data_IF_705374913038
#
_entry.id   IF_705374913038
#
_cell.length_a   1.000
_cell.length_b   1.000
_cell.length_c   1.000
_cell.angle_alpha   90.00
_cell.angle_beta   90.00
_cell.angle_gamma   90.00
#
_symmetry.space_group_name_H-M   'P 1'
#
loop_
_entity.id
_entity.type
_entity.pdbx_description
1 polymer ?
#
# COMPACT_ATOMS: atom_id res chain seq x y z
N UNK A 1 8.14 -17.30 25.36
CA UNK A 1 7.88 -17.64 24.60
C UNK A 1 5.75 -17.20 24.75
N UNK A 2 5.52 -16.39 23.49
CA UNK A 2 4.43 -15.54 23.68
C UNK A 2 3.42 -16.62 23.56
N UNK A 3 2.21 -17.27 24.10
CA UNK A 3 0.97 -18.28 23.59
C UNK A 3 0.80 -17.80 22.44
N UNK A 4 0.70 -16.99 21.46
CA UNK A 4 0.65 -17.01 20.26
C UNK A 4 1.66 -17.21 19.43
N UNK A 5 2.86 -17.96 19.53
CA UNK A 5 3.72 -18.09 18.70
C UNK A 5 3.40 -19.43 18.10
N UNK A 6 3.69 -20.37 19.16
CA UNK A 6 3.46 -22.01 18.99
C UNK A 6 1.65 -22.17 18.35
N UNK A 7 0.92 -21.81 19.05
CA UNK A 7 -0.52 -22.05 18.18
C UNK A 7 -0.48 -21.47 16.78
N UNK A 8 0.38 -20.39 16.76
CA UNK A 8 0.12 -19.49 15.82
C UNK A 8 0.35 -20.79 14.38
N UNK A 9 1.55 -21.16 14.70
CA UNK A 9 2.49 -21.91 13.75
C UNK A 9 1.36 -23.19 13.16
N UNK A 10 1.09 -23.82 14.09
CA UNK A 10 -0.30 -25.07 13.80
C UNK A 10 -1.30 -24.21 13.25
N UNK A 11 -1.85 -23.65 13.89
CA UNK A 11 -3.11 -22.87 12.88
C UNK A 11 -2.80 -22.44 11.87
N UNK A 12 -1.43 -21.92 11.18
CA UNK A 12 -1.33 -21.18 10.09
C UNK A 12 -1.02 -22.92 9.27
N UNK A 13 -0.43 -23.71 9.40
CA UNK A 13 -0.55 -25.16 9.00
C UNK A 13 -1.99 -25.83 8.53
N UNK A 14 -2.97 -25.17 8.98
CA UNK A 14 -4.39 -26.09 9.08
C UNK A 14 -5.13 -24.96 8.38
N UNK A 15 -4.88 -24.11 7.31
CA UNK A 15 -5.58 -23.24 6.19
C UNK A 15 -4.60 -23.76 5.05
N UNK A 16 -4.54 -24.82 4.42
CA UNK A 16 -4.06 -24.64 2.96
C UNK A 16 -5.03 -24.18 2.05
N UNK A 17 -6.09 -23.93 2.02
CA UNK A 17 -7.47 -23.38 0.96
C UNK A 17 -7.12 -22.05 1.63
N UNK A 18 -6.48 -20.92 1.98
CA UNK A 18 -7.11 -19.57 2.69
C UNK A 18 -6.82 -18.96 0.98
N UNK A 19 -7.67 -18.35 0.96
CA UNK A 19 -7.80 -17.50 -0.08
C UNK A 19 -8.33 -16.00 0.06
N UNK A 20 -8.59 -16.05 1.56
CA UNK A 20 -8.59 -14.10 1.46
C UNK A 20 -8.36 -14.24 3.12
N UNK A 21 -7.22 -13.34 3.23
CA UNK A 21 -6.55 -12.82 4.49
C UNK A 21 -6.67 -11.54 5.18
N UNK A 22 -7.42 -10.99 6.18
CA UNK A 22 -7.00 -9.72 7.26
C UNK A 22 -5.87 -10.46 8.08
N UNK A 23 -5.28 -9.97 8.08
CA UNK A 23 -3.71 -9.72 8.71
C UNK A 23 -3.50 -8.66 9.93
N UNK A 24 -3.91 -8.66 10.48
CA UNK A 24 -3.14 -7.52 11.86
C UNK A 24 -2.10 -8.03 12.85
N UNK A 25 -1.59 -6.90 13.19
CA UNK A 25 -0.19 -7.43 13.85
C UNK A 25 -0.46 -8.54 15.57
N UNK A 26 -0.18 -9.85 14.69
CA UNK A 26 0.23 -10.75 16.22
C UNK A 26 1.43 -11.49 15.45
N UNK A 27 1.26 -13.06 16.28
CA UNK A 27 2.36 -13.70 16.16
C UNK A 27 1.99 -14.93 14.91
N UNK A 28 0.10 -14.73 14.96
CA UNK A 28 -0.54 -15.75 13.60
C UNK A 28 0.01 -15.29 12.49
N UNK A 29 0.67 -13.73 12.28
CA UNK A 29 0.21 -13.15 11.11
C UNK A 29 1.63 -13.54 10.75
N UNK A 30 2.86 -12.90 11.77
CA UNK A 30 4.42 -13.23 11.43
C UNK A 30 4.79 -14.61 10.81
N UNK A 31 4.03 -15.49 11.55
CA UNK A 31 3.58 -17.36 10.79
C UNK A 31 3.19 -17.23 9.19
N UNK A 32 1.92 -16.49 8.98
CA UNK A 32 0.88 -16.59 7.68
C UNK A 32 2.75 -15.57 6.93
N UNK A 33 3.11 -14.85 7.28
CA UNK A 33 3.77 -13.88 6.47
C UNK A 33 5.26 -14.46 5.53
N UNK A 34 5.70 -15.11 7.11
CA UNK A 34 6.61 -15.81 6.66
C UNK A 34 6.35 -17.22 5.36
N UNK A 35 5.50 -17.48 5.57
CA UNK A 35 4.98 -18.93 4.70
C UNK A 35 4.12 -18.48 3.80
N UNK A 36 3.67 -17.63 3.43
CA UNK A 36 3.18 -16.97 2.53
C UNK A 36 2.73 -17.67 1.20
N UNK A 37 4.00 -17.71 0.69
CA UNK A 37 4.31 -19.02 -0.53
C UNK A 37 3.40 -20.21 -0.35
N UNK A 38 3.51 -21.10 0.79
CA UNK A 38 2.53 -22.01 0.98
C UNK A 38 1.14 -22.22 0.60
N UNK A 39 0.37 -20.91 0.44
CA UNK A 39 -0.94 -20.50 0.45
C UNK A 39 -0.88 -20.25 -1.05
N UNK A 40 -0.90 -21.14 -2.18
CA UNK A 40 -1.08 -21.26 -3.38
C UNK A 40 -2.77 -20.80 -3.70
N UNK A 41 -3.21 -20.80 -3.13
CA UNK A 41 -4.88 -20.19 -3.40
C UNK A 41 -5.16 -18.90 -3.20
N UNK A 42 -4.18 -18.59 -2.42
CA UNK A 42 -4.48 -16.76 -1.53
C UNK A 42 -4.48 -15.61 -2.60
N UNK A 43 -5.66 -15.29 -2.78
CA UNK A 43 -5.71 -14.10 -3.87
C UNK A 43 -6.20 -12.36 -3.38
N UNK A 44 -6.72 -12.46 -1.96
CA UNK A 44 -6.91 -11.37 -1.47
C UNK A 44 -6.19 -11.48 -0.06
N UNK A 45 -5.13 -10.24 0.23
CA UNK A 45 -4.67 -10.13 1.34
C UNK A 45 -4.73 -8.45 1.96
N UNK A 46 -5.43 -8.62 3.19
CA UNK A 46 -5.72 -6.73 3.56
C UNK A 46 -4.27 -7.44 4.84
N UNK A 47 -3.39 -6.49 4.81
CA UNK A 47 -2.47 -6.29 5.75
C UNK A 47 -2.44 -4.83 6.78
N UNK A 48 -2.23 -4.85 7.74
CA UNK A 48 -2.00 -3.77 8.80
C UNK A 48 -0.89 -4.27 9.96
N UNK A 49 0.30 -3.56 9.08
CA UNK A 49 1.45 -3.85 9.48
C UNK A 49 2.29 -3.02 9.10
N UNK A 50 3.09 -2.56 10.09
CA UNK A 50 4.33 -1.77 9.78
C UNK A 50 5.47 -2.52 8.51
N UNK A 51 6.22 -2.06 7.96
CA UNK A 51 7.16 -2.42 6.79
C UNK A 51 8.72 -2.85 7.82
N UNK A 52 8.83 -4.25 7.68
CA UNK A 52 9.92 -5.45 8.23
C UNK A 52 10.04 -5.82 6.71
N UNK A 53 10.97 -4.73 5.91
CA UNK A 53 11.43 -5.86 4.88
C UNK A 53 12.00 -7.41 4.81
N UNK A 54 12.86 -7.11 5.85
CA UNK A 54 13.38 -8.63 6.45
C UNK A 54 12.19 -9.60 6.17
N UNK A 55 11.08 -9.52 6.15
CA UNK A 55 9.83 -10.37 6.67
C UNK A 55 9.62 -10.68 5.33
N UNK A 56 9.54 -10.27 4.82
CA UNK A 56 9.34 -10.63 3.17
C UNK A 56 9.89 -11.33 2.02
N UNK A 57 9.78 -12.73 1.52
CA UNK A 57 10.92 -13.86 0.94
C UNK A 57 10.40 -12.94 -0.42
N UNK A 58 11.68 -12.93 -0.87
CA UNK A 58 11.67 -12.83 -2.48
C UNK A 58 10.90 -13.76 -3.69
N UNK A 59 10.23 -14.05 -3.07
CA UNK A 59 9.48 -15.60 -3.68
C UNK A 59 8.30 -14.63 -4.39
N UNK A 60 7.39 -14.73 -5.49
CA UNK A 60 6.53 -14.49 -6.52
C UNK A 60 5.25 -14.94 -5.69
N UNK A 61 4.49 -14.38 -5.28
CA UNK A 61 2.99 -14.73 -4.66
C UNK A 61 2.07 -14.06 -6.04
N UNK A 62 0.95 -15.31 -5.97
CA UNK A 62 -0.31 -15.03 -7.37
C UNK A 62 -0.98 -14.31 -6.16
N UNK A 63 -0.92 -13.09 -6.03
CA UNK A 63 -1.96 -12.43 -5.23
C UNK A 63 -2.56 -11.76 -6.06
N UNK A 64 -3.99 -11.60 -6.44
CA UNK A 64 -4.47 -10.27 -7.38
C UNK A 64 -5.16 -9.11 -6.68
N UNK A 65 -5.62 -9.21 -4.88
CA UNK A 65 -5.98 -7.60 -4.28
C UNK A 65 -4.79 -7.71 -2.76
N UNK A 66 -4.46 -6.42 -3.03
CA UNK A 66 -4.13 -6.14 -1.81
C UNK A 66 -4.37 -4.75 -1.09
N UNK A 67 -4.46 -5.21 -0.48
CA UNK A 67 -5.17 -3.92 0.74
C UNK A 67 -3.84 -4.19 1.71
N UNK A 68 -3.33 -2.70 1.73
CA UNK A 68 -2.49 -2.31 2.62
C UNK A 68 -2.27 -0.87 3.74
N UNK A 69 -2.63 -1.14 5.23
CA UNK A 69 -2.70 0.10 5.78
C UNK A 69 -1.44 0.01 6.83
N UNK A 70 -1.15 0.77 6.94
CA UNK A 70 0.51 2.00 7.45
C UNK A 70 -0.46 2.75 8.46
N UNK A 71 0.27 2.79 9.39
CA UNK A 71 0.19 3.41 11.28
C UNK A 71 0.81 4.71 10.67
N UNK A 72 0.34 6.22 10.38
CA UNK A 72 1.41 7.16 10.85
C UNK A 72 1.25 7.78 12.33
N UNK A 73 2.32 8.35 12.72
CA UNK A 73 1.99 9.12 13.51
C UNK A 73 2.22 10.44 12.87
N UNK A 74 0.75 11.51 13.63
CA UNK A 74 1.26 12.59 13.44
C UNK A 74 1.82 13.27 14.79
N UNK A 75 2.55 14.10 14.00
CA UNK A 75 3.81 15.03 14.50
C UNK A 75 2.70 16.22 15.37
N UNK A 76 3.00 17.31 16.11
CA UNK A 76 2.71 17.98 17.15
C UNK A 76 1.65 19.36 16.90
N UNK A 77 2.65 19.82 15.34
CA UNK A 77 2.03 19.99 14.27
C UNK A 77 0.97 19.72 13.37
N UNK A 78 0.38 19.11 13.68
CA UNK A 78 -0.61 18.33 13.01
C UNK A 78 -0.15 17.49 11.37
N UNK A 79 1.23 17.51 11.19
CA UNK A 79 1.54 17.10 10.09
C UNK A 79 1.83 15.05 9.47
N UNK A 80 2.52 14.89 9.17
CA UNK A 80 1.99 13.73 9.24
C UNK A 80 3.03 13.30 8.52
N UNK A 81 4.55 12.71 8.56
CA UNK A 81 5.77 12.75 8.04
C UNK A 81 6.40 11.60 7.50
N UNK A 82 6.23 11.50 5.84
CA UNK A 82 7.08 10.45 5.31
C UNK A 82 5.73 9.67 4.40
N UNK A 83 4.28 10.01 4.69
CA UNK A 83 3.75 9.14 3.75
C UNK A 83 3.39 8.35 2.08
N UNK A 84 4.46 8.95 1.40
CA UNK A 84 4.02 8.99 0.51
C UNK A 84 5.37 7.84 0.03
N UNK A 85 6.67 8.31 0.56
CA UNK A 85 7.75 7.54 0.91
C UNK A 85 7.48 6.21 1.52
N UNK A 86 6.70 6.31 2.43
CA UNK A 86 6.67 4.47 2.57
C UNK A 86 5.36 4.31 1.91
N UNK A 87 4.44 4.41 0.93
CA UNK A 87 3.48 4.09 -0.13
C UNK A 87 4.48 3.58 -0.95
N UNK A 88 5.78 4.34 -1.19
CA UNK A 88 6.78 4.04 -2.94
C UNK A 88 7.03 3.19 -2.42
N UNK A 89 7.82 2.66 -0.96
CA UNK A 89 8.23 1.50 -0.49
C UNK A 89 7.30 0.13 -0.30
N UNK A 90 6.41 0.73 -0.35
CA UNK A 90 4.87 -0.48 -0.54
C UNK A 90 4.81 -1.16 -1.76
N UNK A 91 4.96 -0.04 -2.85
CA UNK A 91 4.74 0.06 -4.07
C UNK A 91 5.97 -0.75 -4.66
N UNK A 92 7.02 -0.51 -4.55
CA UNK A 92 8.38 -1.56 -4.80
C UNK A 92 8.40 -2.97 -4.12
N UNK A 93 7.84 -3.37 -2.87
CA UNK A 93 8.07 -4.41 -2.55
C UNK A 93 7.05 -5.05 -3.54
N UNK A 94 5.53 -4.73 -3.01
CA UNK A 94 4.35 -5.16 -4.41
C UNK A 94 5.03 -5.58 -5.83
N UNK A 95 5.61 -4.72 -6.56
CA UNK A 95 5.81 -5.04 -7.62
C UNK A 95 6.53 -6.15 -7.77
N UNK A 96 7.98 -6.20 -6.71
CA UNK A 96 8.37 -7.59 -6.30
C UNK A 96 7.82 -9.11 -6.41
N UNK A 97 7.08 -9.07 -5.01
CA UNK A 97 6.92 -9.99 -4.47
C UNK A 97 4.76 -10.48 -4.96
N UNK A 98 4.62 -9.54 -5.68
CA UNK A 98 2.92 -9.35 -6.14
C UNK A 98 2.72 -9.14 -7.56
N UNK A 99 3.70 -10.09 -8.89
CA UNK A 99 3.47 -9.66 -9.80
C UNK A 99 2.48 -9.83 -10.83
N UNK A 100 1.55 -10.61 -10.17
CA UNK A 100 0.08 -11.05 -10.82
C UNK A 100 -1.25 -9.54 -10.15
N UNK A 101 -0.97 -8.84 -9.64
CA UNK A 101 -1.15 -7.68 -9.00
C UNK A 101 -2.40 -7.03 -9.80
N UNK A 102 -3.91 -7.43 -9.04
CA UNK A 102 -4.79 -6.76 -9.58
C UNK A 102 -5.17 -4.75 -9.13
N UNK A 103 -5.31 -5.25 -8.04
CA UNK A 103 -5.86 -3.94 -6.90
C UNK A 103 -4.47 -4.20 -5.99
N UNK A 104 -4.78 -2.82 -5.99
CA UNK A 104 -3.89 -2.63 -4.69
C UNK A 104 -4.41 -1.13 -4.02
N UNK A 105 -4.92 -1.19 -3.01
CA UNK A 105 -5.13 -0.08 -2.19
C UNK A 105 -4.08 -0.21 -1.09
N UNK A 106 -3.57 1.22 -1.01
CA UNK A 106 -2.86 1.68 0.05
C UNK A 106 -3.31 2.96 0.69
N UNK A 107 -3.30 2.41 2.68
CA UNK A 107 -4.26 3.67 3.18
C UNK A 107 -3.59 4.25 4.34
N UNK A 108 -2.98 5.41 4.55
CA UNK A 108 -3.02 5.82 5.78
C UNK A 108 -4.17 5.40 6.92
N UNK A 109 -3.68 4.61 8.26
CA UNK A 109 -4.32 4.82 9.67
C UNK A 109 -3.59 5.53 10.38
N UNK A 110 -4.80 6.66 10.85
CA UNK A 110 -3.86 7.44 12.46
C UNK A 110 -3.41 6.77 13.31
N UNK A 111 -2.68 6.72 14.30
CA UNK A 111 -2.48 5.78 15.17
C UNK A 111 -3.09 6.04 16.57
N UNK A 112 -3.74 4.95 17.02
CA UNK A 112 -4.51 5.39 18.11
C UNK A 112 -3.79 4.94 19.34
N UNK A 113 -4.14 5.16 20.79
CA UNK A 113 -3.07 5.11 21.98
C UNK A 113 -2.82 3.13 22.16
N UNK A 114 -4.31 2.68 21.97
CA UNK A 114 -3.90 1.24 22.16
C UNK A 114 -3.12 1.01 20.65
N UNK A 115 -2.43 1.18 20.13
CA UNK A 115 -1.69 0.70 18.94
C UNK A 115 -0.49 -0.05 19.64
N UNK A 116 -0.02 -0.62 19.72
CA UNK A 116 1.12 -1.14 20.08
C UNK A 116 2.19 -1.78 19.23
N UNK A 117 2.25 -1.14 17.95
CA UNK A 117 2.96 -1.88 16.56
C UNK A 117 3.84 -0.51 16.60
N UNK A 118 5.20 -1.05 17.13
CA UNK A 118 6.20 -0.18 16.60
C UNK A 118 6.50 0.13 15.90
N UNK A 119 6.97 1.74 15.14
CA UNK A 119 6.62 1.94 14.18
C UNK A 119 8.15 1.77 13.73
N UNK A 120 8.07 0.92 12.39
CA UNK A 120 9.20 0.92 11.72
C UNK A 120 9.18 2.05 10.84
N UNK A 121 9.81 3.30 11.00
CA UNK A 121 10.03 3.96 10.13
C UNK A 121 10.68 3.41 8.96
N UNK A 122 10.54 3.86 7.72
CA UNK A 122 11.32 2.95 6.63
C UNK A 122 12.31 3.58 6.10
N UNK A 123 13.46 3.38 6.96
CA UNK A 123 14.71 3.86 6.61
C UNK A 123 14.97 4.42 5.30
N UNK A 124 15.51 5.64 5.01
CA UNK A 124 15.79 5.87 3.38
C UNK A 124 16.46 4.70 2.51
N UNK A 125 15.69 3.82 2.83
CA UNK A 125 16.75 2.63 2.17
C UNK A 125 16.87 2.26 0.52
N UNK A 126 15.69 2.91 -0.21
CA UNK A 126 15.19 2.93 -1.55
C UNK A 126 15.50 3.96 -2.27
N UNK A 127 16.95 4.31 -2.23
CA UNK A 127 17.67 5.69 -3.17
C UNK A 127 17.32 5.44 -4.59
N UNK A 128 16.53 4.54 -5.03
CA UNK A 128 15.84 4.31 -6.34
C UNK A 128 14.98 4.76 -6.70
N UNK A 129 14.68 6.55 -7.05
CA UNK A 129 13.34 7.18 -7.29
C UNK A 129 12.17 6.25 -8.28
N UNK A 130 12.71 5.40 -8.61
CA UNK A 130 11.52 4.79 -9.54
C UNK A 130 10.62 3.90 -8.93
N UNK A 131 8.99 4.25 -8.94
CA UNK A 131 8.02 3.77 -8.16
C UNK A 131 8.20 2.49 -8.97
N UNK A 132 7.85 1.59 -8.27
CA UNK A 132 7.66 -0.01 -9.08
C UNK A 132 6.76 -0.09 -10.57
N UNK A 133 7.02 -1.34 -10.70
CA UNK A 133 5.79 -1.41 -12.01
C UNK A 133 5.05 -2.67 -11.63
N UNK A 134 3.80 -2.51 -12.04
CA UNK A 134 2.94 -3.58 -11.95
C UNK A 134 1.87 -3.97 -13.03
N UNK A 135 2.18 -5.10 -13.76
CA UNK A 135 1.86 -4.64 -15.46
C UNK A 135 0.23 -5.78 -15.54
N UNK A 136 -0.24 -5.93 -14.42
CA UNK A 136 -1.50 -6.41 -14.55
C UNK A 136 -2.15 -5.16 -13.54
N UNK A 137 -1.78 -4.40 -12.95
CA UNK A 137 -2.81 -3.27 -12.22
C UNK A 137 -3.65 -2.87 -13.06
N UNK A 138 -5.15 -2.88 -12.79
CA UNK A 138 -6.17 -2.31 -13.15
C UNK A 138 -6.96 -1.37 -12.20
N UNK A 139 -6.79 -1.61 -10.84
CA UNK A 139 -7.37 -0.63 -9.72
C UNK A 139 -6.40 0.07 -8.98
N UNK A 140 -5.96 0.87 -8.51
CA UNK A 140 -4.94 1.97 -7.59
C UNK A 140 -6.02 2.73 -6.68
N UNK A 141 -5.39 2.25 -5.24
CA UNK A 141 -6.38 3.33 -4.34
C UNK A 141 -5.10 3.59 -3.69
N UNK A 142 -4.75 5.13 -3.24
CA UNK A 142 -4.28 5.95 -2.48
C UNK A 142 -4.87 6.56 -1.10
N UNK A 143 -4.73 6.57 -0.18
CA UNK A 143 -4.84 7.66 0.62
C UNK A 143 -4.46 7.72 1.90
N UNK A 144 -3.28 8.98 1.39
CA UNK A 144 -2.55 9.66 2.42
C UNK A 144 -2.32 11.00 2.24
N UNK A 145 -1.29 11.83 2.90
CA UNK A 145 -0.57 13.04 2.20
C UNK A 145 0.50 13.12 1.38
N UNK A 146 0.09 13.75 1.25
CA UNK A 146 0.97 13.97 -0.61
C UNK A 146 1.50 15.21 -0.37
N UNK A 147 3.07 15.17 -0.22
CA UNK A 147 3.28 17.27 0.02
C UNK A 147 4.40 17.72 -0.79
N UNK A 148 4.03 18.64 -1.71
CA UNK A 148 5.01 19.18 -2.43
C UNK A 148 5.11 18.59 -4.31
N UNK A 149 5.65 19.33 -5.12
CA UNK A 149 5.82 18.94 -5.87
C UNK A 149 6.53 17.91 -6.84
N UNK A 150 7.70 17.47 -6.01
CA UNK A 150 8.39 15.98 -6.18
C UNK A 150 7.45 15.14 -5.91
N UNK A 151 6.71 14.65 -4.74
CA UNK A 151 5.75 13.25 -4.51
C UNK A 151 4.35 13.57 -5.39
N UNK A 152 4.30 14.23 -5.59
CA UNK A 152 3.19 14.70 -6.63
C UNK A 152 3.77 14.09 -8.01
N UNK A 153 4.94 14.80 -8.76
CA UNK A 153 5.06 13.91 -9.31
C UNK A 153 5.73 12.79 -9.63
N UNK A 154 6.35 12.03 -8.34
CA UNK A 154 6.55 11.08 -8.31
C UNK A 154 5.30 9.90 -8.08
N UNK A 155 4.33 10.26 -7.69
CA UNK A 155 2.58 10.06 -8.13
C UNK A 155 2.47 9.58 -9.83
N UNK A 156 2.31 10.46 -10.39
CA UNK A 156 2.60 11.01 -11.76
C UNK A 156 3.20 9.51 -12.37
N UNK A 157 4.47 9.19 -12.13
CA UNK A 157 5.27 8.68 -13.04
C UNK A 157 4.62 7.66 -12.40
N UNK A 158 4.48 7.38 -11.21
CA UNK A 158 3.60 5.84 -11.13
C UNK A 158 2.35 4.98 -11.89
N UNK A 159 1.69 6.69 -11.91
CA UNK A 159 0.56 6.36 -12.58
C UNK A 159 0.74 5.93 -14.38
N UNK A 160 1.40 6.99 -14.82
CA UNK A 160 2.25 7.04 -16.33
C UNK A 160 2.62 5.55 -16.54
N UNK A 161 3.43 5.02 -15.79
CA UNK A 161 4.33 3.69 -15.92
C UNK A 161 3.11 2.38 -15.62
N UNK A 162 2.08 2.23 -15.24
CA UNK A 162 0.61 1.64 -14.78
C UNK A 162 -0.65 2.00 -16.08
N UNK A 163 -0.11 3.02 -16.83
CA UNK A 163 -1.49 3.84 -17.32
C UNK A 163 -1.79 2.59 -18.59
N UNK A 164 -1.37 2.08 -19.21
CA UNK A 164 -1.82 0.93 -19.99
C UNK A 164 -2.94 0.00 -19.94
N UNK A 165 -2.61 -0.63 -18.26
CA UNK A 165 -3.69 -1.08 -17.67
C UNK A 165 -4.60 -1.05 -16.84
N UNK A 166 -4.39 0.35 -16.14
CA UNK A 166 -5.42 1.08 -14.90
C UNK A 166 -6.48 1.61 -15.62
N UNK A 167 -7.54 0.75 -14.92
CA UNK A 167 -8.97 1.44 -15.29
C UNK A 167 -10.02 2.18 -14.44
N UNK A 168 -8.76 2.02 -12.62
CA UNK A 168 -9.75 2.49 -11.64
C UNK A 168 -8.30 3.23 -10.89
N UNK A 169 -8.96 4.76 -10.64
CA UNK A 169 -7.65 5.57 -9.92
C UNK A 169 -8.72 5.92 -8.76
N UNK A 170 -8.40 5.68 -7.28
CA UNK A 170 -8.77 6.96 -6.26
C UNK A 170 -7.91 7.04 -4.97
N UNK A 171 -7.51 8.92 -4.93
CA UNK A 171 -6.34 9.58 -4.63
C UNK A 171 -7.57 9.88 -3.74
N UNK A 172 -6.93 9.62 -2.80
CA UNK A 172 -7.42 10.31 -1.74
C UNK A 172 -6.28 11.16 -0.80
N UNK A 173 -5.52 12.25 -1.32
CA UNK A 173 -4.48 12.73 -0.76
C UNK A 173 -4.91 13.85 0.47
N UNK A 174 -5.52 13.34 1.15
CA UNK A 174 -6.03 14.43 2.14
C UNK A 174 -5.67 15.76 2.04
N UNK A 175 -5.43 16.16 0.92
CA UNK A 175 -5.58 17.54 0.60
C UNK A 175 -6.63 18.87 1.08
N UNK A 176 -6.25 19.46 1.37
CA UNK A 176 -6.55 20.70 1.54
C UNK A 176 -7.35 21.42 0.54
N UNK A 177 -7.27 22.57 0.08
CA UNK A 177 -7.77 23.72 -1.25
C UNK A 177 -7.25 23.02 -2.75
N UNK A 178 -8.80 23.18 -2.79
CA UNK A 178 -8.30 22.47 -4.94
C UNK A 178 -7.92 23.51 -5.90
N UNK A 179 -6.46 24.08 -5.65
CA UNK A 179 -6.14 25.13 -6.64
C UNK A 179 -5.77 24.81 -7.97
N UNK A 180 -5.23 25.33 -8.78
CA UNK A 180 -4.80 25.20 -10.14
C UNK A 180 -4.23 23.73 -10.39
N UNK A 181 -2.84 24.27 -9.92
CA UNK A 181 -1.81 23.16 -9.68
C UNK A 181 -2.79 21.69 -9.44
N UNK A 182 -3.53 21.44 -8.43
CA UNK A 182 -4.44 20.19 -8.02
C UNK A 182 -4.64 19.76 -9.33
N UNK A 183 -5.32 21.15 -10.05
CA UNK A 183 -6.45 20.31 -11.32
C UNK A 183 -5.73 19.65 -12.48
N UNK A 184 -4.59 20.80 -12.46
CA UNK A 184 -3.48 20.32 -14.02
C UNK A 184 -3.06 19.56 -13.39
N UNK A 185 -2.60 18.77 -12.35
CA UNK A 185 -2.33 16.97 -12.20
C UNK A 185 -3.05 16.14 -12.22
N UNK A 186 -4.59 16.45 -12.17
CA UNK A 186 -5.33 15.56 -12.27
C UNK A 186 -6.03 15.38 -13.88
N UNK A 187 -5.59 16.53 -14.31
CA UNK A 187 -5.56 16.67 -16.32
C UNK A 187 -4.49 15.45 -16.65
N UNK A 188 -3.25 16.03 -16.24
CA UNK A 188 -2.45 14.51 -16.69
C UNK A 188 -2.20 13.36 -16.13
N UNK A 189 -2.56 13.00 -14.67
CA UNK A 189 -3.47 11.89 -14.36
C UNK A 189 -4.05 11.06 -15.47
N UNK A 190 -5.37 11.79 -16.13
CA UNK A 190 -6.42 11.09 -16.75
C UNK A 190 -5.38 11.46 -18.21
N UNK A 191 -4.69 11.89 -18.89
CA UNK A 191 -3.88 12.02 -20.30
C UNK A 191 -3.12 10.54 -20.11
N UNK A 192 -1.80 10.46 -18.82
CA UNK A 192 -1.65 9.75 -18.30
C UNK A 192 -1.98 7.81 -18.41
N UNK A 193 -3.72 7.65 -18.62
CA UNK A 193 -3.81 6.37 -18.11
C UNK A 193 -4.87 6.40 -19.27
N UNK A 194 -4.85 6.68 -20.27
CA UNK A 194 -5.55 6.36 -21.35
C UNK A 194 -7.15 5.37 -21.51
N UNK A 195 -6.37 4.84 -20.36
CA UNK A 195 -7.99 3.18 -20.15
C UNK A 195 -9.00 3.53 -18.70
N UNK A 196 -8.54 4.35 -18.48
CA UNK A 196 -9.07 5.18 -17.00
C UNK A 196 -10.36 4.64 -17.19
N UNK A 197 -11.30 4.57 -16.65
CA UNK A 197 -12.64 4.36 -16.70
C UNK A 197 -13.52 5.13 -15.79
N UNK A 198 -12.50 4.86 -14.54
CA UNK A 198 -13.13 5.71 -13.08
C UNK A 198 -12.30 6.37 -12.07
N UNK A 199 -12.62 7.55 -11.95
CA UNK A 199 -11.67 8.67 -11.56
C UNK A 199 -12.31 9.04 -10.01
N UNK A 200 -11.98 8.91 -9.05
CA UNK A 200 -11.78 9.14 -7.38
C UNK A 200 -11.16 10.28 -7.06
N UNK A 201 -11.68 11.04 -6.51
CA UNK A 201 -10.67 11.82 -5.59
C UNK A 201 -11.17 12.29 -4.37
N UNK A 202 -11.71 11.91 -3.63
CA UNK A 202 -11.63 13.19 -1.99
C UNK A 202 -11.15 12.39 -0.74
N UNK A 203 -11.19 13.25 0.07
CA UNK A 203 -10.74 13.32 1.34
C UNK A 203 -10.16 14.54 3.04
N UNK A 204 -10.25 16.19 1.80
CA UNK A 204 -11.86 16.73 1.91
C UNK A 204 -11.54 18.25 1.29
N UNK A 205 -12.78 18.79 0.75
CA UNK A 205 -13.28 20.28 0.66
C UNK A 205 -14.23 20.55 1.59
N UNK A 206 -14.43 21.41 2.30
CA UNK A 206 -15.51 22.50 2.72
C UNK A 206 -15.47 23.64 3.23
N UNK A 207 -15.36 24.58 2.60
CA UNK A 207 -15.50 25.95 3.21
C UNK A 207 -14.45 26.50 4.20
#
# INVERSE_FOLDING_TARGET
MAFGEENGAQAACNIPFLRKAVLMESGLTRHVMNNLTAYSQLTELSLRLGLDFHQWNNAAIPLKKLKWMFLIDIAEDGSTTDCWNTATTILNLASTVFPDLEHLDISNCKRKKSDTTTQYICRRVLDDRQTGFLPRLQSFRYQGEVIGDLELESVLEFVRRNGDTLTSLDLAFEFGFLDGIMMDYLLQGVVTAPKLRSLAMPGRYRR
#
